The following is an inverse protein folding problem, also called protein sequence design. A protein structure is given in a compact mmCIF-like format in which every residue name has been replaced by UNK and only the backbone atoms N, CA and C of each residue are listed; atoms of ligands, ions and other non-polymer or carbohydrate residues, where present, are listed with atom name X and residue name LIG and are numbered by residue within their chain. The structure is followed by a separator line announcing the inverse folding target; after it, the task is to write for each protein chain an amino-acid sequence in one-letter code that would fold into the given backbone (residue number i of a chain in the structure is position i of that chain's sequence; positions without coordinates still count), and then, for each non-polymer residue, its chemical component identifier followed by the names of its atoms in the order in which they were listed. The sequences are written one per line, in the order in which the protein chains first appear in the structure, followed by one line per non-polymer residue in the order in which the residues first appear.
data_IF_295860315732
#
_entry.id   IF_295860315732
#
_cell.length_a   1.000
_cell.length_b   1.000
_cell.length_c   1.000
_cell.angle_alpha   90.00
_cell.angle_beta   90.00
_cell.angle_gamma   90.00
#
_symmetry.space_group_name_H-M   'P 1'
#
loop_
_entity.id
_entity.type
_entity.pdbx_description
1 polymer ?
#
# COMPACT_ATOMS: atom_id res chain seq x y z
N UNK A 1 26.40 -14.32 1.37
CA UNK A 1 25.14 -13.89 0.89
C UNK A 1 24.81 -12.28 0.57
N UNK A 2 25.04 -12.37 -0.47
CA UNK A 2 25.24 -11.01 -1.65
C UNK A 2 24.31 -9.77 -0.85
N UNK A 3 24.30 -8.65 -1.03
CA UNK A 3 23.32 -7.62 -0.59
C UNK A 3 21.93 -7.58 -1.57
N UNK A 4 21.94 -7.91 -2.90
CA UNK A 4 21.04 -8.26 -3.57
C UNK A 4 20.08 -9.24 -3.12
N UNK A 5 20.41 -10.49 -2.56
CA UNK A 5 20.01 -11.59 -2.15
C UNK A 5 19.21 -11.15 -0.93
N UNK A 6 20.11 -10.62 0.21
CA UNK A 6 19.67 -10.33 1.17
C UNK A 6 17.84 -9.21 0.74
N UNK A 7 17.73 -7.83 -0.41
CA UNK A 7 16.91 -7.33 -0.57
C UNK A 7 15.55 -8.11 -1.21
N UNK A 8 15.79 -8.74 -2.03
CA UNK A 8 14.94 -10.10 -2.42
C UNK A 8 14.28 -10.80 -1.36
N UNK A 9 15.17 -11.09 0.15
CA UNK A 9 14.70 -11.68 1.10
C UNK A 9 13.53 -10.72 1.80
N UNK A 10 14.04 -9.75 1.82
CA UNK A 10 13.25 -8.61 2.46
C UNK A 10 11.98 -7.97 1.79
N UNK A 11 11.87 -7.91 0.60
CA UNK A 11 10.68 -7.78 -0.47
C UNK A 11 10.05 -8.93 0.05
N UNK A 12 10.49 -9.80 -0.04
CA UNK A 12 9.09 -11.58 0.53
C UNK A 12 8.52 -11.51 1.84
N UNK A 13 9.47 -10.53 2.00
CA UNK A 13 9.08 -10.09 4.05
C UNK A 13 8.07 -9.21 4.07
N UNK A 14 8.27 -8.68 3.23
CA UNK A 14 7.30 -7.48 3.16
C UNK A 14 6.09 -7.57 2.96
N UNK A 15 6.03 -8.37 2.09
CA UNK A 15 4.61 -9.17 1.15
C UNK A 15 4.07 -9.72 2.59
N UNK A 16 4.41 -10.50 2.99
CA UNK A 16 3.98 -11.25 4.40
C UNK A 16 3.27 -10.69 5.98
N UNK A 17 4.53 -9.35 5.53
CA UNK A 17 3.99 -8.35 6.66
C UNK A 17 2.73 -7.58 6.35
N UNK A 18 2.50 -7.44 5.35
CA UNK A 18 1.63 -6.46 4.36
C UNK A 18 -0.01 -7.21 4.56
N UNK A 19 0.74 -8.78 4.20
CA UNK A 19 -0.90 -10.00 4.20
C UNK A 19 -0.95 -9.85 5.44
N UNK A 20 -0.38 -9.79 6.62
CA UNK A 20 -0.62 -10.09 7.71
C UNK A 20 -1.56 -9.13 8.22
N UNK A 21 -0.88 -7.99 7.99
CA UNK A 21 -2.02 -6.40 8.59
C UNK A 21 -2.89 -6.78 7.96
N UNK A 22 -3.37 -6.72 6.39
CA UNK A 22 -4.46 -7.01 6.16
C UNK A 22 -5.80 -8.19 7.10
N UNK A 23 -5.27 -9.20 7.34
CA UNK A 23 -5.72 -9.97 7.91
C UNK A 23 -6.15 -9.74 9.79
N UNK A 24 -5.27 -9.15 10.23
CA UNK A 24 -5.07 -8.75 11.55
C UNK A 24 -6.33 -7.18 11.37
N UNK A 25 -6.24 -6.00 10.97
CA UNK A 25 -6.47 -4.99 10.55
C UNK A 25 -8.05 -5.18 10.51
N UNK A 26 -8.88 -6.19 9.62
CA UNK A 26 -9.89 -6.65 9.15
C UNK A 26 -10.60 -7.35 10.74
N UNK A 27 -9.59 -8.54 11.57
CA UNK A 27 -10.74 -8.36 12.50
C UNK A 27 -10.65 -7.19 13.57
N UNK A 28 -9.93 -6.39 13.62
CA UNK A 28 -9.76 -5.43 14.52
C UNK A 28 -10.87 -4.23 14.17
N UNK A 29 -10.85 -4.24 13.02
CA UNK A 29 -11.98 -2.66 12.47
C UNK A 29 -13.25 -3.63 12.50
N UNK A 30 -13.51 -4.45 12.53
CA UNK A 30 -15.32 -4.94 13.09
C UNK A 30 -16.05 -4.06 14.84
N UNK A 31 -14.87 -3.83 15.34
CA UNK A 31 -14.92 -2.77 16.19
C UNK A 31 -15.53 -1.50 16.25
N UNK A 32 -15.43 -0.85 14.26
CA UNK A 32 -15.80 0.39 14.26
C UNK A 32 -15.17 1.47 14.12
N UNK A 33 -14.33 1.10 14.41
CA UNK A 33 -12.94 2.33 14.45
C UNK A 33 -13.02 3.47 13.51
N UNK A 34 -12.98 4.86 13.61
CA UNK A 34 -13.17 5.73 12.94
C UNK A 34 -11.15 5.35 11.98
N UNK A 35 -11.31 5.31 10.91
CA UNK A 35 -10.69 4.75 10.21
C UNK A 35 -9.21 6.04 9.96
N UNK A 36 -9.94 7.37 9.53
CA UNK A 36 -8.57 8.49 9.79
C UNK A 36 -7.73 8.61 11.16
N UNK A 37 -8.76 8.44 12.32
CA UNK A 37 -7.63 7.96 13.48
C UNK A 37 -6.91 7.28 13.78
N UNK A 38 -7.19 5.60 13.65
CA UNK A 38 -6.87 5.12 12.90
C UNK A 38 -4.83 5.18 11.94
N UNK A 39 -5.14 5.54 10.88
CA UNK A 39 -4.70 5.78 10.19
C UNK A 39 -3.55 7.24 10.89
N UNK A 40 -3.47 8.01 11.58
CA UNK A 40 -3.08 9.20 12.27
C UNK A 40 -2.51 8.31 13.69
N UNK A 41 -2.94 7.23 14.05
CA UNK A 41 -2.29 6.55 15.54
C UNK A 41 -0.81 5.79 14.78
N UNK A 42 -1.50 4.98 13.45
CA UNK A 42 -0.24 4.25 12.71
C UNK A 42 0.81 5.09 12.26
N UNK A 43 0.59 5.92 11.41
CA UNK A 43 1.22 7.33 11.09
C UNK A 43 2.32 7.66 12.23
N UNK A 44 1.81 8.20 13.13
CA UNK A 44 2.50 8.84 14.34
C UNK A 44 3.06 7.78 15.09
N UNK A 45 2.95 6.46 15.47
CA UNK A 45 3.37 5.47 15.59
C UNK A 45 4.71 4.84 14.84
N UNK A 46 4.88 4.98 13.65
CA UNK A 46 5.30 4.71 12.91
C UNK A 46 6.63 5.71 13.14
N UNK A 47 6.17 7.05 12.83
CA UNK A 47 7.42 8.02 13.24
C UNK A 47 8.26 8.18 14.41
N UNK A 48 7.33 7.79 15.59
CA UNK A 48 7.88 7.53 16.76
C UNK A 48 9.00 6.64 16.93
N UNK A 49 8.94 5.29 16.41
CA UNK A 49 9.55 4.40 16.05
C UNK A 49 11.07 4.98 14.56
N UNK A 50 10.46 5.16 13.97
CA UNK A 50 11.69 5.36 12.98
C UNK A 50 12.25 6.52 13.22
N UNK A 51 12.23 7.63 13.71
CA UNK A 51 12.91 8.62 14.24
C UNK A 51 14.12 8.32 14.73
N UNK A 52 13.69 7.93 16.26
CA UNK A 52 14.77 7.32 16.96
C UNK A 52 15.93 6.29 16.19
N UNK A 53 15.20 5.17 15.51
CA UNK A 53 16.20 3.90 15.15
C UNK A 53 16.86 5.18 13.98
N UNK A 54 16.74 5.78 12.99
CA UNK A 54 17.20 6.44 12.08
C UNK A 54 18.50 7.46 12.97
N UNK A 55 17.90 7.62 13.87
CA UNK A 55 18.82 8.50 14.43
C UNK A 55 20.06 8.15 15.14
N UNK A 56 19.75 6.94 15.90
CA UNK A 56 21.07 6.37 16.46
C UNK A 56 21.87 5.54 15.28
N UNK A 57 20.98 4.97 14.21
CA UNK A 57 21.66 4.13 13.07
C UNK A 57 22.09 4.62 12.39
N UNK A 58 21.72 6.10 11.81
CA UNK A 58 22.46 6.95 10.82
C UNK A 58 23.09 8.02 11.16
N UNK A 59 23.21 8.61 12.75
CA UNK A 59 23.86 9.54 12.74
C UNK A 59 25.45 10.13 11.94
N UNK A 60 25.80 8.92 11.52
CA UNK A 60 27.26 8.97 11.34
C UNK A 60 27.49 9.23 9.96
N UNK A 61 26.66 8.94 8.79
CA UNK A 61 26.69 9.15 7.82
C UNK A 61 25.84 10.31 7.00
N UNK A 62 24.96 10.75 8.23
CA UNK A 62 23.87 11.51 6.98
C UNK A 62 24.93 13.11 6.50
N UNK A 63 24.14 13.36 5.32
CA UNK A 63 24.35 14.78 4.93
C UNK A 63 23.65 15.78 5.53
N UNK A 64 23.78 16.70 5.65
CA UNK A 64 23.02 17.91 5.85
C UNK A 64 22.06 18.33 5.29
N UNK A 65 20.72 18.78 5.73
CA UNK A 65 19.25 18.63 4.87
C UNK A 65 19.22 20.07 4.41
N UNK A 66 19.31 20.08 3.17
CA UNK A 66 18.92 21.30 2.36
C UNK A 66 17.34 21.37 2.04
N UNK A 67 17.01 22.46 1.73
CA UNK A 67 15.71 22.94 1.48
C UNK A 67 14.98 22.34 0.81
N UNK A 68 16.26 22.03 -0.96
CA UNK A 68 15.28 20.47 -1.99
C UNK A 68 15.11 19.80 -1.38
N UNK A 69 15.94 18.59 -0.48
CA UNK A 69 15.61 17.67 -0.08
C UNK A 69 14.70 17.45 0.98
N UNK A 70 14.35 18.56 1.84
CA UNK A 70 13.02 18.81 2.92
C UNK A 70 11.45 18.61 1.66
N UNK A 71 11.85 19.34 0.66
CA UNK A 71 10.61 19.25 -0.44
C UNK A 71 10.57 17.66 -0.86
N UNK A 72 11.51 17.54 -1.03
CA UNK A 72 11.57 15.73 -1.46
C UNK A 72 11.18 14.76 -0.44
N UNK A 73 11.25 14.91 0.70
CA UNK A 73 10.63 14.36 2.04
C UNK A 73 9.18 14.59 1.98
N UNK A 74 8.58 15.90 1.80
CA UNK A 74 7.66 16.54 1.85
C UNK A 74 6.79 15.31 0.99
N UNK A 75 7.28 15.53 -0.63
CA UNK A 75 6.57 14.57 -1.45
C UNK A 75 6.60 13.17 -1.28
N UNK A 76 7.98 12.98 -0.82
CA UNK A 76 7.62 11.56 -0.09
C UNK A 76 6.66 11.12 0.46
N UNK A 77 6.27 12.07 1.79
CA UNK A 77 5.60 11.80 2.87
C UNK A 77 4.14 11.60 2.20
N UNK A 78 3.32 13.09 1.11
CA UNK A 78 2.33 13.46 0.68
C UNK A 78 1.75 12.37 -0.58
N UNK A 79 2.56 11.62 -1.30
CA UNK A 79 2.84 10.56 -2.14
C UNK A 79 2.08 9.02 -1.76
N UNK A 80 3.47 8.53 -0.93
CA UNK A 80 3.59 7.47 -0.69
C UNK A 80 2.97 6.92 0.60
N UNK A 81 2.52 7.93 1.99
CA UNK A 81 2.03 7.77 3.03
C UNK A 81 0.51 8.51 2.95
N UNK A 82 0.49 9.42 2.98
CA UNK A 82 -0.67 10.41 3.47
C UNK A 82 -1.55 10.45 2.12
N UNK A 83 -1.24 11.13 1.10
CA UNK A 83 -2.23 10.53 -0.30
C UNK A 83 -2.63 9.27 -0.58
N UNK A 84 -1.80 8.66 -0.64
CA UNK A 84 -1.70 6.73 -0.84
C UNK A 84 -2.90 6.10 -0.05
N UNK A 85 -2.72 6.76 1.79
CA UNK A 85 -4.03 6.14 2.64
C UNK A 85 -4.99 6.90 2.22
N UNK A 86 -5.23 8.33 2.23
CA UNK A 86 -6.61 8.95 1.58
C UNK A 86 -7.22 8.57 0.47
N UNK A 87 -6.75 8.59 -0.47
CA UNK A 87 -7.25 7.83 -1.73
C UNK A 87 -7.19 6.34 -1.84
N UNK A 88 -6.83 5.95 -1.01
CA UNK A 88 -7.16 4.23 -0.77
C UNK A 88 -9.01 3.84 -0.23
N UNK A 89 -8.48 4.83 0.71
CA UNK A 89 -10.05 5.13 2.05
C UNK A 89 -11.07 5.73 1.21
N UNK A 90 -10.88 6.76 0.51
CA UNK A 90 -12.17 7.45 0.10
C UNK A 90 -12.60 6.35 -1.51
N UNK A 91 -11.17 5.89 -2.18
CA UNK A 91 -11.68 4.77 -3.37
C UNK A 91 -12.49 3.80 -2.68
N UNK A 92 -12.58 2.85 -1.44
CA UNK A 92 -13.23 1.58 -0.89
C UNK A 92 -14.11 2.54 -0.24
N UNK A 93 -14.72 3.95 0.01
CA UNK A 93 -15.78 4.44 0.40
C UNK A 93 -17.08 4.02 -0.38
N UNK A 94 -16.44 4.53 -2.29
CA UNK A 94 -17.46 4.96 -3.61
C UNK A 94 -17.42 3.46 -4.18
N UNK A 95 -16.33 2.76 -4.15
CA UNK A 95 -16.34 1.02 -4.68
C UNK A 95 -16.57 -0.28 -3.63
N UNK A 96 -15.28 -1.06 -3.89
CA UNK A 96 -15.58 -1.86 -3.39
C UNK A 96 -13.91 -2.96 -3.38
N UNK A 97 -13.64 -3.77 -2.35
CA UNK A 97 -12.26 -4.42 -2.17
C UNK A 97 -11.52 -5.12 -3.44
N UNK A 98 -12.61 -5.38 -4.16
CA UNK A 98 -12.40 -6.38 -5.77
C UNK A 98 -11.92 -5.53 -6.45
N UNK A 99 -12.59 -4.07 -6.77
CA UNK A 99 -11.80 -3.04 -7.36
C UNK A 99 -10.36 -2.56 -7.16
N UNK A 100 -10.12 -2.50 -6.04
CA UNK A 100 -8.90 -1.90 -5.25
C UNK A 100 -7.55 -3.03 -5.56
N UNK A 101 -8.37 -4.36 -5.27
CA UNK A 101 -7.21 -5.58 -5.83
C UNK A 101 -6.93 -5.56 -7.26
N UNK A 102 -7.96 -5.66 -7.68
CA UNK A 102 -8.07 -5.58 -9.07
C UNK A 102 -6.85 -4.42 -10.06
N UNK A 103 -6.58 -2.68 -9.31
CA UNK A 103 -5.93 -1.79 -9.76
C UNK A 103 -4.45 -1.95 -9.22
N UNK A 104 -4.31 -3.16 -8.15
CA UNK A 104 -2.76 -3.08 -8.12
C UNK A 104 -1.77 -3.42 -8.70
N UNK A 105 -2.14 -4.13 -9.91
CA UNK A 105 -1.10 -4.79 -10.76
C UNK A 105 -0.68 -3.66 -11.65
N UNK A 106 -1.03 -2.21 -11.86
CA UNK A 106 -1.01 -1.37 -12.05
C UNK A 106 -0.28 -0.20 -11.89
N UNK A 107 0.37 -0.66 -10.45
CA UNK A 107 1.40 0.03 -9.56
C UNK A 107 2.72 -0.22 -10.41
N UNK A 108 3.36 -1.49 -10.62
CA UNK A 108 4.53 -1.95 -11.09
C UNK A 108 4.74 -1.06 -13.09
N UNK A 109 3.62 -1.35 -13.47
CA UNK A 109 3.56 -0.44 -14.65
C UNK A 109 3.68 1.13 -14.55
N UNK A 110 3.07 1.54 -13.81
CA UNK A 110 3.20 3.36 -13.63
C UNK A 110 4.56 3.67 -13.08
N UNK A 111 4.82 2.90 -12.06
CA UNK A 111 6.48 2.61 -11.55
C UNK A 111 7.54 2.63 -12.66
N UNK A 112 7.68 1.44 -13.49
CA UNK A 112 8.62 1.52 -14.49
C UNK A 112 8.33 2.59 -15.66
N UNK A 113 6.98 3.03 -15.79
CA UNK A 113 6.81 4.85 -17.00
C UNK A 113 7.36 5.77 -16.36
N UNK A 114 7.19 6.15 -14.78
CA UNK A 114 7.78 6.83 -13.99
C UNK A 114 9.32 7.00 -13.89
N UNK A 115 9.60 5.98 -13.78
CA UNK A 115 11.43 5.50 -13.62
C UNK A 115 12.48 5.52 -15.00
N UNK A 116 11.84 5.51 -16.11
CA UNK A 116 11.61 5.94 -17.45
C UNK A 116 11.93 7.60 -18.00
N UNK A 117 10.68 8.23 -17.14
CA UNK A 117 9.86 9.18 -17.79
C UNK A 117 11.11 10.08 -17.34
N UNK A 118 12.03 9.74 -15.53
CA UNK A 118 12.86 10.68 -15.12
C UNK A 118 14.32 9.71 -15.52
N UNK A 119 14.60 9.10 -16.01
CA UNK A 119 15.94 8.91 -16.42
C UNK A 119 16.43 7.95 -14.99
N UNK A 120 15.72 7.10 -13.87
CA UNK A 120 15.99 6.17 -13.02
C UNK A 120 16.77 5.02 -14.34
N UNK A 121 15.62 5.01 -14.49
CA UNK A 121 16.13 3.28 -15.40
C UNK A 121 16.19 3.41 -16.95
N UNK A 122 16.73 2.68 -17.44
CA UNK A 122 16.71 3.02 -19.08
C UNK A 122 15.74 1.39 -19.70
N UNK A 123 15.30 1.29 -20.89
CA UNK A 123 14.43 0.69 -21.36
C UNK A 123 15.43 -0.11 -22.21
N UNK A 124 15.88 -1.32 -22.00
CA UNK A 124 17.29 -2.39 -23.02
C UNK A 124 16.44 -3.17 -23.01
N UNK A 125 15.59 -3.55 -23.63
CA UNK A 125 15.01 -5.25 -23.99
C UNK A 125 15.92 -6.18 -24.79
N UNK A 126 17.42 -5.50 -25.00
CA UNK A 126 18.45 -6.32 -25.52
C UNK A 126 19.29 -7.10 -24.53
N UNK A 127 19.08 -6.45 -23.09
CA UNK A 127 19.66 -7.22 -21.92
C UNK A 127 18.56 -8.08 -21.12
N UNK A 128 19.42 -8.62 -20.25
CA UNK A 128 17.87 -9.92 -19.57
C UNK A 128 17.49 -9.02 -18.27
N UNK A 129 18.06 -8.27 -17.59
CA UNK A 129 17.08 -7.13 -16.81
C UNK A 129 16.11 -6.38 -17.52
N UNK A 130 16.19 -5.90 -18.19
CA UNK A 130 15.00 -5.82 -19.32
C UNK A 130 13.93 -6.42 -20.14
N UNK A 131 14.28 -7.44 -20.38
CA UNK A 131 13.20 -8.84 -20.44
C UNK A 131 12.43 -9.29 -19.37
N UNK A 132 13.30 -9.16 -18.09
CA UNK A 132 12.85 -9.65 -16.85
C UNK A 132 11.66 -8.59 -16.30
N UNK A 133 12.23 -7.31 -16.71
CA UNK A 133 10.90 -5.97 -16.18
C UNK A 133 9.57 -6.32 -16.58
N UNK A 134 10.11 -5.81 -17.72
CA UNK A 134 8.24 -6.29 -19.04
C UNK A 134 7.89 -7.71 -18.95
N UNK A 135 8.84 -9.31 -18.65
CA UNK A 135 7.74 -10.08 -18.29
C UNK A 135 7.31 -10.18 -17.31
N UNK A 136 7.89 -9.45 -15.75
CA UNK A 136 7.40 -8.98 -14.63
C UNK A 136 5.97 -8.69 -14.86
N UNK A 137 6.04 -7.81 -15.35
CA UNK A 137 4.69 -6.79 -15.30
C UNK A 137 3.68 -7.34 -16.50
N UNK A 138 3.91 -8.24 -17.46
CA UNK A 138 3.22 -9.27 -18.00
C UNK A 138 2.78 -10.28 -17.03
N UNK A 139 3.55 -10.76 -16.16
CA UNK A 139 2.88 -11.60 -15.37
C UNK A 139 1.84 -11.28 -14.27
N UNK A 140 2.39 -9.90 -13.92
CA UNK A 140 1.23 -9.27 -13.23
C UNK A 140 -0.10 -8.65 -13.95
N UNK A 141 0.45 -8.65 -14.84
CA UNK A 141 -1.22 -7.80 -15.88
C UNK A 141 -1.89 -9.28 -16.11
N UNK A 142 -1.48 -10.77 -16.14
CA UNK A 142 -2.28 -11.72 -15.90
C UNK A 142 -2.61 -12.24 -14.93
N UNK A 143 -1.76 -12.12 -13.97
CA UNK A 143 -2.43 -12.17 -12.28
C UNK A 143 -3.75 -11.96 -12.41
N UNK A 144 -3.38 -9.92 -12.48
CA UNK A 144 -4.26 -9.77 -12.34
C UNK A 144 -6.29 -9.61 -12.80
N UNK A 145 -5.96 -10.02 -14.37
CA UNK A 145 -6.98 -10.82 -15.08
C UNK A 145 -7.51 -11.98 -14.84
N UNK A 146 -6.72 -13.00 -14.82
CA UNK A 146 -6.59 -13.73 -14.05
C UNK A 146 -7.90 -14.00 -12.40
N UNK A 147 -7.23 -13.02 -11.97
CA UNK A 147 -8.22 -12.80 -10.13
C UNK A 147 -9.04 -12.16 -10.68
N UNK A 148 -9.16 -11.21 -11.34
CA UNK A 148 -11.07 -11.00 -11.99
C UNK A 148 -11.92 -11.55 -12.55
N UNK A 149 -11.45 -12.41 -13.86
CA UNK A 149 -12.32 -13.34 -14.78
C UNK A 149 -12.22 -14.43 -13.80
N UNK A 150 -11.77 -15.02 -13.00
CA UNK A 150 -12.00 -16.85 -12.44
C UNK A 150 -12.29 -16.34 -11.34
N UNK A 151 -13.94 -16.04 -11.12
CA UNK A 151 -14.89 -15.75 -10.30
C UNK A 151 -15.80 -17.16 -10.37
N UNK A 152 -14.31 -18.23 -9.63
CA UNK A 152 -15.41 -19.76 -9.03
C UNK A 152 -16.01 -19.78 -7.84
N UNK A 153 -16.97 -21.07 -7.73
CA UNK A 153 -17.18 -21.48 -6.22
C UNK A 153 -16.15 -21.95 -5.58
N UNK A 154 -16.28 -21.49 -3.97
CA UNK A 154 -15.86 -22.40 -3.18
C UNK A 154 -15.24 -24.06 -3.10
N UNK A 155 -13.98 -24.60 -3.32
CA UNK A 155 -13.72 -25.85 -3.53
C UNK A 155 -13.84 -26.69 -2.35
N UNK A 156 -13.08 -26.20 -1.27
CA UNK A 156 -12.98 -26.33 0.14
C UNK A 156 -13.10 -25.61 1.23
N UNK A 157 -14.36 -26.16 2.20
CA UNK A 157 -14.60 -25.55 3.06
C UNK A 157 -16.31 -24.85 2.81
N UNK A 158 -16.97 -24.77 3.70
CA UNK A 158 -18.50 -24.26 4.25
C UNK A 158 -18.53 -22.92 3.36
N UNK A 159 -19.59 -22.54 2.63
CA UNK A 159 -19.58 -21.37 1.72
C UNK A 159 -19.63 -19.79 2.79
N UNK A 160 -18.78 -19.34 4.04
CA UNK A 160 -19.02 -18.56 4.50
C UNK A 160 -17.79 -17.48 4.40
N UNK A 161 -16.96 -17.51 3.41
CA UNK A 161 -15.82 -16.91 3.36
C UNK A 161 -16.01 -15.98 2.37
N UNK A 162 -17.13 -16.60 1.41
CA UNK A 162 -17.05 -14.85 -0.09
C UNK A 162 -17.83 -13.58 0.86
N UNK A 163 -18.30 -13.90 2.24
CA UNK A 163 -19.26 -12.80 2.72
C UNK A 163 -17.58 -11.59 3.59
N UNK A 164 -17.10 -12.62 3.72
CA UNK A 164 -16.11 -11.87 4.94
C UNK A 164 -15.15 -11.30 4.13
N UNK A 165 -14.38 -11.59 2.92
CA UNK A 165 -13.07 -10.79 2.49
C UNK A 165 -13.94 -9.55 1.87
N UNK A 166 -15.13 -9.99 1.71
CA UNK A 166 -16.08 -9.04 0.91
C UNK A 166 -16.63 -7.72 1.83
N UNK A 167 -16.54 -7.78 3.19
CA UNK A 167 -17.45 -6.46 3.92
C UNK A 167 -16.24 -5.58 4.23
N UNK A 168 -15.46 -4.89 3.82
CA UNK A 168 -15.45 -3.44 4.67
C UNK A 168 -16.32 -3.10 4.78
N UNK A 169 -16.94 -3.03 6.02
CA UNK A 169 -18.47 -2.54 6.05
C UNK A 169 -18.21 -1.24 5.55
N UNK A 170 -19.58 -0.27 5.34
CA UNK A 170 -19.52 0.96 4.69
C UNK A 170 -18.09 2.39 5.42
N UNK A 171 -17.14 2.29 4.78
CA UNK A 171 -16.61 3.08 5.37
C UNK A 171 -17.44 4.31 5.24
N UNK A 172 -17.80 5.07 6.50
CA UNK A 172 -18.04 6.46 6.30
C UNK A 172 -17.28 7.23 5.33
N UNK A 173 -18.41 8.01 4.86
CA UNK A 173 -18.01 9.08 3.98
C UNK A 173 -16.82 10.11 4.62
N UNK A 174 -15.63 10.10 4.04
CA UNK A 174 -14.34 10.94 4.56
C UNK A 174 -15.34 12.36 4.41
N UNK A 175 -15.02 12.36 5.45
CA UNK A 175 -16.17 14.30 5.05
C UNK A 175 -15.42 14.85 4.45
N UNK A 176 -14.31 15.32 4.32
CA UNK A 176 -13.72 16.11 3.69
C UNK A 176 -13.85 15.60 2.11
N UNK A 177 -14.25 14.83 1.79
CA UNK A 177 -14.35 14.40 0.08
C UNK A 177 -15.90 15.04 -0.26
N UNK A 178 -16.84 14.97 0.86
CA UNK A 178 -18.41 15.34 0.62
C UNK A 178 -18.12 16.99 -0.40
N UNK A 179 -17.04 17.91 0.51
CA UNK A 179 -16.54 19.75 -0.43
C UNK A 179 -16.24 19.21 -2.32
N UNK A 180 -15.45 18.02 -1.91
CA UNK A 180 -14.83 17.92 -3.63
C UNK A 180 -16.05 17.22 -4.57
N UNK A 181 -16.40 16.19 -4.14
CA UNK A 181 -17.46 15.62 -4.73
C UNK A 181 -18.92 16.76 -5.33
N UNK A 182 -18.88 17.52 -4.55
CA UNK A 182 -20.25 18.22 -4.84
C UNK A 182 -20.29 19.28 -5.74
N UNK A 183 -18.54 19.33 -6.27
CA UNK A 183 -17.89 20.41 -7.28
C UNK A 183 -17.73 19.25 -8.65
N UNK A 184 -17.29 18.15 -8.24
CA UNK A 184 -17.32 16.87 -9.44
C UNK A 184 -18.43 16.59 -9.76
N UNK A 185 -19.58 15.96 -9.39
CA UNK A 185 -20.94 15.41 -9.39
C UNK A 185 -21.63 16.77 -10.10
N UNK A 186 -21.48 17.89 -10.60
CA UNK A 186 -21.56 18.82 -11.39
C UNK A 186 -20.98 18.81 -12.85
N UNK A 187 -19.78 18.45 -13.23
CA UNK A 187 -19.53 18.00 -14.22
C UNK A 187 -19.94 16.50 -14.64
N UNK A 188 -20.95 15.81 -13.84
CA UNK A 188 -21.40 14.34 -14.73
C UNK A 188 -20.74 13.50 -14.47
N UNK A 189 -19.55 13.06 -12.84
CA UNK A 189 -18.56 12.39 -12.67
C UNK A 189 -19.53 11.61 -11.70
N UNK A 190 -20.20 10.22 -11.62
CA UNK A 190 -20.88 9.12 -10.64
C UNK A 190 -20.05 9.35 -9.55
N UNK A 191 -20.59 8.51 -8.46
CA UNK A 191 -19.87 8.59 -7.03
C UNK A 191 -19.13 6.99 -7.38
N UNK A 192 -19.40 6.59 -8.02
CA UNK A 192 -18.21 5.15 -8.34
C UNK A 192 -17.22 5.64 -9.72
N UNK A 193 -17.74 6.61 -10.46
CA UNK A 193 -16.62 6.76 -11.29
C UNK A 193 -15.32 7.34 -10.23
N UNK A 194 -15.58 8.27 -9.72
CA UNK A 194 -14.73 8.96 -8.17
C UNK A 194 -14.16 7.91 -7.42
N UNK A 195 -14.97 7.01 -7.19
CA UNK A 195 -14.18 6.07 -6.55
C UNK A 195 -12.38 5.49 -7.16
N UNK A 196 -13.03 5.19 -8.43
CA UNK A 196 -12.45 4.21 -9.44
C UNK A 196 -11.00 5.24 -9.38
N UNK A 197 -11.47 6.34 -9.56
CA UNK A 197 -10.44 7.86 -9.88
C UNK A 197 -9.31 7.67 -8.62
N UNK A 198 -10.02 7.54 -7.67
CA UNK A 198 -9.38 7.73 -6.15
C UNK A 198 -8.46 6.67 -6.40
N UNK A 199 -8.73 4.83 -6.71
CA UNK A 199 -8.16 4.10 -6.79
C UNK A 199 -6.97 4.32 -8.19
N UNK A 200 -7.18 4.50 -8.68
CA UNK A 200 -6.11 5.17 -9.85
C UNK A 200 -5.06 5.97 -9.06
N UNK A 201 -5.55 7.13 -8.51
CA UNK A 201 -4.84 8.11 -7.67
C UNK A 201 -3.98 7.36 -6.46
N UNK A 202 -4.72 6.44 -5.81
CA UNK A 202 -3.69 5.55 -4.96
C UNK A 202 -2.70 4.55 -5.53
N UNK A 203 -3.17 4.11 -6.63
CA UNK A 203 -1.84 3.37 -7.54
C UNK A 203 -0.78 4.31 -8.18
N UNK A 204 -1.30 5.73 -8.68
CA UNK A 204 -0.15 6.15 -8.93
C UNK A 204 0.67 7.39 -7.76
N UNK A 205 0.12 7.63 -7.03
CA UNK A 205 0.93 8.00 -5.41
C UNK A 205 1.83 7.12 -4.95
N UNK A 206 1.66 5.82 -5.02
CA UNK A 206 2.36 4.73 -4.58
C UNK A 206 3.63 4.65 -5.86
N UNK A 207 3.11 4.25 -6.70
CA UNK A 207 3.94 4.29 -7.98
C UNK A 207 5.26 5.37 -7.84
N UNK A 208 4.68 6.94 -7.82
CA UNK A 208 5.65 7.97 -7.54
C UNK A 208 6.15 7.88 -6.58
N UNK A 209 5.90 7.36 -5.38
CA UNK A 209 6.68 7.20 -4.30
C UNK A 209 7.82 6.20 -4.34
N UNK A 210 7.75 4.86 -4.88
CA UNK A 210 8.65 4.47 -5.05
C UNK A 210 9.86 5.21 -6.37
N UNK A 211 9.26 5.62 -7.44
CA UNK A 211 10.26 6.31 -8.18
C UNK A 211 10.98 7.18 -7.61
N UNK A 212 10.35 8.32 -6.78
CA UNK A 212 11.25 9.54 -6.40
C UNK A 212 11.96 8.94 -5.24
N UNK A 213 12.00 7.76 -4.62
CA UNK A 213 13.01 7.30 -3.67
C UNK A 213 14.04 7.30 -4.38
N UNK A 214 14.26 6.91 -5.64
CA UNK A 214 15.68 6.76 -6.11
C UNK A 214 16.61 7.73 -6.68
N UNK A 215 16.25 8.41 -6.53
CA UNK A 215 16.74 9.79 -7.53
C UNK A 215 16.99 10.90 -5.24
N UNK A 216 16.34 10.29 -4.60
CA UNK A 216 16.30 11.00 -3.24
C UNK A 216 17.06 10.23 -2.57
N UNK A 217 17.36 9.13 -2.37
CA UNK A 217 18.35 7.99 -2.10
C UNK A 217 19.86 8.45 -3.08
N UNK A 218 19.94 8.35 -3.32
CA UNK A 218 21.41 8.65 -4.70
C UNK A 218 21.93 10.31 -4.01
N UNK A 219 21.17 10.97 -3.75
CA UNK A 219 21.34 12.00 -2.81
C UNK A 219 21.50 12.38 -1.44
N UNK A 220 20.56 11.27 -0.86
CA UNK A 220 20.50 11.48 0.74
C UNK A 220 20.31 10.19 1.38
N UNK A 221 21.96 9.19 1.06
CA UNK A 221 22.16 7.10 1.38
C UNK A 221 21.21 6.99 2.30
N UNK A 222 20.93 8.11 3.20
CA UNK A 222 20.30 7.73 4.85
C UNK A 222 18.89 7.16 4.72
N UNK A 223 18.61 5.95 4.32
CA UNK A 223 16.93 5.78 4.38
C UNK A 223 16.03 5.77 4.83
N UNK A 224 16.42 4.82 6.50
CA UNK A 224 15.57 4.93 7.74
C UNK A 224 14.98 6.71 7.95
N UNK A 225 16.60 7.28 7.54
CA UNK A 225 16.14 9.07 7.69
C UNK A 225 15.16 9.37 7.02
N UNK A 226 14.99 9.31 5.51
CA UNK A 226 14.62 9.32 4.41
C UNK A 226 12.92 8.86 4.33
N UNK A 227 12.95 7.82 5.12
CA UNK A 227 11.40 7.52 5.70
C UNK A 227 10.84 8.14 6.81
N UNK A 228 11.50 8.26 7.66
CA UNK A 228 11.02 9.02 8.73
C UNK A 228 10.61 10.22 8.79
N UNK A 229 11.41 11.01 7.75
CA UNK A 229 10.63 12.49 7.41
C UNK A 229 9.61 12.33 6.08
N UNK A 230 9.49 11.37 5.86
CA UNK A 230 8.36 11.07 4.91
C UNK A 230 7.59 10.78 6.00
N UNK A 231 7.04 10.14 6.73
CA UNK A 231 6.47 9.57 7.68
C UNK A 231 6.17 11.06 8.57
N UNK A 232 7.39 11.81 8.94
CA UNK A 232 6.61 13.45 9.77
C UNK A 232 5.97 13.87 8.76
N UNK A 233 6.47 13.92 7.96
CA UNK A 233 5.24 15.16 6.74
C UNK A 233 3.97 14.36 6.88
N UNK A 234 4.04 13.40 6.37
CA UNK A 234 2.67 12.61 6.41
C UNK A 234 1.65 12.25 8.03
N UNK A 235 2.41 12.20 8.82
CA UNK A 235 1.46 12.43 10.25
C UNK A 235 1.27 13.89 9.85
N UNK A 236 1.73 14.70 9.64
CA UNK A 236 1.16 15.95 10.38
C UNK A 236 0.12 16.35 9.50
N UNK A 237 -0.17 15.86 8.10
CA UNK A 237 -1.07 16.09 7.09
C UNK A 237 -2.23 15.20 7.64
N UNK A 238 -1.80 13.89 8.06
CA UNK A 238 -2.85 13.04 8.99
C UNK A 238 -3.78 13.42 9.56
N UNK A 239 -2.67 13.86 11.06
CA UNK A 239 -3.09 14.44 11.61
C UNK A 239 -4.30 15.96 11.97
N UNK A 240 -3.88 17.11 11.16
CA UNK A 240 -4.95 17.73 10.59
C UNK A 240 -5.93 17.25 9.68
N UNK A 241 -5.74 16.33 9.04
CA UNK A 241 -7.51 15.94 8.61
C UNK A 241 -8.17 15.37 9.39
N UNK A 242 -6.97 14.17 10.04
CA UNK A 242 -8.06 13.78 11.35
C UNK A 242 -8.67 14.59 12.36
N UNK A 243 -7.97 15.29 12.96
CA UNK A 243 -8.87 16.79 13.66
C UNK A 243 -10.15 17.33 12.72
N UNK A 244 -9.96 17.61 11.68
CA UNK A 244 -11.13 17.99 10.90
C UNK A 244 -12.39 17.12 10.41
N UNK A 245 -12.19 16.40 10.39
CA UNK A 245 -12.77 14.99 10.21
C UNK A 245 -13.54 14.27 11.29
N UNK A 246 -12.94 14.55 12.41
CA UNK A 246 -13.37 13.94 14.14
C UNK A 246 -14.15 15.01 14.46
N UNK A 247 -15.53 15.04 14.49
CA UNK A 247 -16.52 15.99 15.65
C UNK A 247 -16.53 15.63 17.36
N UNK A 248 -16.44 14.52 17.38
CA UNK A 248 -16.47 14.12 18.82
C UNK A 248 -14.72 13.61 19.39
N UNK A 249 -14.93 13.77 20.79
CA UNK A 249 -13.51 13.54 21.36
C UNK A 249 -13.52 12.44 21.51
N UNK A 250 -14.57 11.22 21.74
CA UNK A 250 -14.77 9.75 22.25
C UNK A 250 -14.22 9.17 20.66
N UNK A 251 -14.47 9.84 20.02
CA UNK A 251 -13.79 8.87 17.79
C UNK A 251 -12.30 8.55 18.53
N UNK A 252 -11.28 8.96 19.31
CA UNK A 252 -9.74 9.02 19.39
C UNK A 252 -9.74 8.17 20.44
N UNK A 253 -10.68 7.50 20.86
CA UNK A 253 -10.23 6.66 22.21
C UNK A 253 -10.48 5.18 21.66
N UNK A 254 -9.40 4.59 21.47
CA UNK A 254 -9.19 3.32 21.27
C UNK A 254 -9.82 1.76 22.44
N UNK A 255 -10.09 1.12 22.30
CA UNK A 255 -10.20 -0.37 22.91
C UNK A 255 -8.98 -1.15 22.70
N UNK A 256 -8.83 -2.19 23.65
CA UNK A 256 -7.86 -2.96 23.92
C UNK A 256 -7.47 -3.85 22.50
N UNK A 257 -8.66 -4.05 21.55
CA UNK A 257 -8.07 -4.51 20.52
C UNK A 257 -7.73 -3.93 19.40
N UNK A 258 -8.48 -2.39 19.36
CA UNK A 258 -8.17 -1.72 18.49
C UNK A 258 -6.60 -1.45 18.54
N UNK A 259 -6.20 -0.90 19.68
CA UNK A 259 -5.11 -0.69 20.09
C UNK A 259 -3.70 -1.54 19.72
N UNK A 260 -4.03 -3.18 19.72
CA UNK A 260 -3.17 -4.33 19.26
C UNK A 260 -3.20 -3.73 18.07
N UNK A 261 -4.39 -3.76 17.07
CA UNK A 261 -4.47 -3.70 15.38
C UNK A 261 -3.14 -2.40 15.46
N UNK A 262 -3.31 -0.97 15.96
CA UNK A 262 -2.45 -0.04 15.94
C UNK A 262 -1.38 -0.45 16.00
N UNK A 263 -1.16 -0.79 17.24
CA UNK A 263 0.48 -1.56 17.25
C UNK A 263 1.36 -2.32 16.37
N UNK A 264 0.16 -3.15 15.61
CA UNK A 264 1.12 -4.30 14.71
C UNK A 264 1.32 -3.41 13.21
N UNK A 265 -0.14 -2.01 13.50
CA UNK A 265 -0.25 -1.93 11.96
C UNK A 265 1.26 -0.21 11.80
N UNK A 266 1.72 0.11 12.82
CA UNK A 266 2.79 1.17 13.23
C UNK A 266 4.04 0.62 12.88
N UNK A 267 3.72 -0.06 13.68
CA UNK A 267 5.57 -1.50 14.02
C UNK A 267 5.60 -2.16 13.04
N UNK A 268 5.18 -3.21 12.65
CA UNK A 268 5.22 -3.96 11.55
C UNK A 268 4.84 -3.52 10.25
N UNK A 269 3.88 -2.93 9.90
CA UNK A 269 3.12 -2.67 8.27
C UNK A 269 3.80 -1.00 8.03
N UNK A 270 4.01 -0.57 9.10
CA UNK A 270 4.19 0.84 9.11
C UNK A 270 6.46 0.71 8.67
N UNK A 271 6.19 0.70 10.35
CA UNK A 271 7.83 1.26 10.64
C UNK A 271 8.96 0.19 9.64
N UNK A 272 8.69 -1.13 10.35
CA UNK A 272 9.29 -1.93 9.78
C UNK A 272 9.06 -2.26 8.41
N UNK A 273 8.26 -2.26 7.47
CA UNK A 273 7.76 -2.23 6.16
C UNK A 273 8.52 -1.64 5.19
N UNK A 274 8.32 -0.03 5.31
CA UNK A 274 8.82 0.96 5.17
C UNK A 274 9.98 1.10 4.88
N UNK A 275 10.75 0.80 6.24
CA UNK A 275 11.77 0.71 6.43
C UNK A 275 12.51 -0.14 5.75
N UNK A 276 12.08 -1.12 5.27
CA UNK A 276 12.51 -2.39 4.70
C UNK A 276 12.73 -2.51 2.97
N UNK A 277 11.51 -1.77 2.32
CA UNK A 277 10.81 -1.59 1.13
C UNK A 277 12.11 -0.37 0.83
N UNK A 278 12.65 0.59 1.42
CA UNK A 278 13.05 2.05 0.87
C UNK A 278 14.27 1.07 0.90
N UNK A 279 14.58 0.22 2.15
CA UNK A 279 16.19 -0.09 1.89
C UNK A 279 16.22 -1.10 0.69
N UNK A 280 15.62 -1.92 0.00
CA UNK A 280 15.66 -2.85 -0.79
C UNK A 280 15.69 -1.74 -2.51
N UNK A 281 14.42 -0.83 -2.54
CA UNK A 281 14.83 0.26 -3.47
C UNK A 281 15.67 0.49 -3.78
N UNK A 282 16.63 1.38 -3.10
CA UNK A 282 18.28 1.43 -2.97
C UNK A 282 19.24 0.66 -3.54
N UNK A 283 18.82 -0.99 -3.53
CA UNK A 283 19.75 -1.90 -3.51
C UNK A 283 19.27 -2.49 -5.07
N UNK A 284 17.60 -2.41 -5.06
CA UNK A 284 17.35 -3.74 -6.21
C UNK A 284 16.53 -2.26 -7.55
N UNK A 285 16.32 -1.04 -6.99
CA UNK A 285 15.44 -0.05 -7.93
C UNK A 285 13.99 0.20 -7.88
N UNK A 286 13.43 0.86 -8.31
CA UNK A 286 12.02 0.97 -7.97
C UNK A 286 11.40 0.18 -9.04
N UNK A 287 11.52 0.13 -10.04
CA UNK A 287 10.72 -1.01 -11.18
C UNK A 287 10.96 -2.57 -10.42
N UNK A 288 11.84 -2.99 -9.98
CA UNK A 288 11.73 -4.17 -9.54
C UNK A 288 11.34 -4.43 -8.45
N UNK A 289 11.25 -3.46 -6.70
CA UNK A 289 10.50 -3.05 -5.91
C UNK A 289 9.07 -3.28 -6.05
N UNK A 290 8.41 -2.56 -7.48
CA UNK A 290 6.99 -2.27 -7.21
C UNK A 290 6.67 -3.67 -7.76
N UNK A 291 7.42 -4.60 -8.80
CA UNK A 291 6.92 -6.53 -8.94
C UNK A 291 6.37 -7.08 -8.04
N UNK A 292 7.23 -6.89 -6.70
CA UNK A 292 6.63 -7.52 -5.33
C UNK A 292 5.21 -7.14 -5.19
N UNK A 293 4.69 -5.92 -5.21
CA UNK A 293 3.15 -5.96 -4.59
C UNK A 293 1.73 -6.62 -4.55
N UNK A 294 2.00 -7.28 -6.55
CA UNK A 294 1.49 -7.95 -6.50
C UNK A 294 0.78 -9.09 -6.07
N UNK A 295 2.00 -9.71 -5.10
CA UNK A 295 2.21 -10.49 -4.22
C UNK A 295 1.66 -10.84 -3.08
N UNK A 296 0.71 -9.58 -2.23
CA UNK A 296 0.35 -8.44 -0.79
C UNK A 296 -0.84 -9.59 -0.82
N UNK A 297 -1.31 -9.78 -2.32
CA UNK A 297 -2.53 -10.40 -1.97
C UNK A 297 -2.96 -12.09 -1.62
N UNK A 298 -1.94 -12.52 -2.58
CA UNK A 298 -1.38 -14.07 -2.54
C UNK A 298 -1.05 -14.37 -0.50
N UNK A 299 0.31 -13.39 -0.39
CA UNK A 299 0.71 -13.64 1.15
C UNK A 299 -0.69 -13.14 1.83
N UNK A 300 -1.65 -12.37 1.62
CA UNK A 300 -2.70 -12.38 2.69
C UNK A 300 -3.50 -13.38 2.83
N UNK A 301 -3.76 -14.40 1.54
CA UNK A 301 -4.64 -15.39 1.57
C UNK A 301 -4.17 -16.53 2.54
N UNK A 302 -2.78 -16.72 1.80
CA UNK A 302 -2.48 -17.86 2.37
C UNK A 302 -1.60 -17.93 4.46
N UNK A 303 -1.54 -16.19 4.64
CA UNK A 303 -1.90 -16.22 6.06
C UNK A 303 -2.71 -16.09 6.53
N UNK A 304 -4.46 -15.81 5.55
CA UNK A 304 -5.62 -16.17 6.14
C UNK A 304 -6.12 -17.94 6.26
N UNK A 305 -5.53 -18.13 5.37
CA UNK A 305 -5.82 -20.02 5.52
C UNK A 305 -5.06 -20.36 6.83
N UNK A 306 -3.52 -20.25 7.38
CA UNK A 306 -3.02 -21.00 8.51
C UNK A 306 -3.82 -20.54 9.57
N UNK A 307 -4.10 -18.96 9.62
CA UNK A 307 -4.96 -18.44 11.20
C UNK A 307 -6.27 -18.32 11.29
N UNK A 308 -7.13 -18.20 9.93
CA UNK A 308 -7.98 -18.16 10.26
C UNK A 308 -9.07 -19.73 9.75
N UNK A 309 -8.21 -20.73 9.43
CA UNK A 309 -8.64 -21.52 8.36
C UNK A 309 -9.86 -21.40 7.63
N UNK A 310 -9.42 -20.66 6.70
CA UNK A 310 -10.60 -20.11 5.90
C UNK A 310 -9.91 -21.14 4.19
N UNK A 311 -11.55 -20.68 3.65
CA UNK A 311 -11.20 -21.38 2.03
C UNK A 311 -10.08 -20.85 1.17
N UNK A 312 -9.39 -21.40 0.29
CA UNK A 312 -8.79 -20.86 -0.40
C UNK A 312 -9.91 -21.15 -1.82
N UNK A 313 -9.63 -20.15 -2.89
CA UNK A 313 -10.42 -20.32 -4.04
C UNK A 313 -10.29 -20.47 -5.12
N UNK A 314 -9.80 -22.23 -5.81
CA UNK A 314 -9.06 -22.22 -7.04
C UNK A 314 -10.08 -21.90 -8.19
N UNK A 315 -9.40 -21.04 -9.07
CA UNK A 315 -9.96 -20.81 -10.26
C UNK A 315 -10.68 -22.08 -10.80
N UNK A 316 -11.72 -22.09 -11.31
CA UNK A 316 -12.23 -22.71 -12.51
C UNK A 316 -11.15 -23.62 -13.53
N UNK A 317 -10.50 -25.19 -13.12
CA UNK A 317 -10.16 -25.91 -14.07
C UNK A 317 -10.95 -26.82 -14.86
N UNK A 318 -11.68 -27.39 -14.12
CA UNK A 318 -12.97 -28.03 -14.34
C UNK A 318 -14.16 -27.53 -14.83
N UNK A 319 -14.73 -27.18 -16.46
CA UNK A 319 -15.65 -27.20 -16.34
C UNK A 319 -15.19 -27.15 -18.34
N UNK A 320 -14.86 -27.32 -19.04
CA UNK A 320 -15.11 -27.46 -20.60
C UNK A 320 -14.58 -28.86 -20.77
N UNK A 321 -15.38 -29.86 -20.35
CA UNK A 321 -15.49 -30.94 -20.93
C UNK A 321 -17.28 -31.61 -20.54
N UNK A 322 -18.33 -30.90 -20.25
CA UNK A 322 -19.51 -30.92 -20.54
C UNK A 322 -20.67 -30.39 -21.29
N UNK A 323 -20.14 -30.18 -22.65
CA UNK A 323 -21.42 -29.87 -23.50
C UNK A 323 -22.06 -30.93 -24.16
N UNK A 324 -22.61 -31.65 -24.16
CA UNK A 324 -23.38 -32.73 -24.99
C UNK A 324 -25.09 -32.76 -24.47
#
# INVERSE_FOLDING_TARGET
MDRRSKAHGAMAMVQLFSGGYHVITKVALNGGINQMVFCTYRNALALCILAPVAYFCERGYRPPITRRLLISFFFLGLTGIFGNQLLFLAGLAYTNPTYAAAMQPTVPILTYLLTLIMGIETLNLGKIEGKLKVGGILVCVTGALMMVLLKGPAVIGSGGLETYILQTENVPAVATTEWLMSGLIGFGIDRWHFGVLCLVGNCLCFATYIALQGPVLAKYPANLSVTAHSYLFASLLMVVVGLFSTQKSTDWSLTQTELLAVLYAGIVASAVNYGLSTWSNKILGPALVSLYNPLQPVASAFLSTIFLSSAIYLGRLYNCTQTT
#
